data_IF_185654693900
#
_entry.id   IF_185654693900
#
_cell.length_a   1.000
_cell.length_b   1.000
_cell.length_c   1.000
_cell.angle_alpha   90.00
_cell.angle_beta   90.00
_cell.angle_gamma   90.00
#
_symmetry.space_group_name_H-M   'P 1'
#
loop_
_entity.id
_entity.type
_entity.pdbx_description
1 polymer ?
#
# COMPACT_ATOMS: atom_id res chain seq x y z
N UNK A 1 -74.89 -58.10 -10.16
CA UNK A 1 -74.49 -57.53 -8.94
C UNK A 1 -73.91 -56.23 -9.19
N UNK A 2 -74.43 -55.00 -10.07
CA UNK A 2 -74.57 -54.13 -8.85
C UNK A 2 -73.22 -54.03 -8.68
N UNK A 3 -73.13 -52.46 -8.35
CA UNK A 3 -72.72 -50.83 -8.24
C UNK A 3 -71.67 -50.33 -8.17
N UNK A 4 -70.85 -49.59 -8.69
CA UNK A 4 -71.01 -48.45 -7.89
C UNK A 4 -70.29 -47.63 -8.63
N UNK A 5 -70.86 -46.86 -10.39
CA UNK A 5 -70.59 -45.42 -10.79
C UNK A 5 -71.00 -44.49 -10.14
N UNK A 6 -70.05 -43.73 -9.40
CA UNK A 6 -70.42 -42.28 -8.92
C UNK A 6 -69.15 -40.97 -9.48
N UNK A 7 -69.15 -40.29 -10.64
CA UNK A 7 -69.17 -39.15 -10.32
C UNK A 7 -67.90 -38.58 -10.40
N UNK A 8 -67.10 -38.48 -11.24
CA UNK A 8 -66.08 -37.82 -12.00
C UNK A 8 -66.81 -36.31 -12.62
N UNK A 9 -67.31 -35.41 -11.85
CA UNK A 9 -67.90 -34.04 -12.84
C UNK A 9 -66.86 -33.13 -13.44
N UNK A 10 -66.25 -33.55 -14.40
CA UNK A 10 -65.80 -32.80 -15.37
C UNK A 10 -66.06 -31.18 -15.37
N UNK A 11 -65.00 -30.57 -14.79
CA UNK A 11 -65.19 -29.30 -14.23
C UNK A 11 -65.10 -28.49 -15.72
N UNK A 12 -66.17 -27.38 -15.88
CA UNK A 12 -66.48 -26.67 -17.72
C UNK A 12 -65.12 -26.49 -17.98
N UNK A 13 -64.81 -26.13 -19.26
CA UNK A 13 -63.33 -25.93 -19.50
C UNK A 13 -63.32 -24.08 -19.33
N UNK A 14 -64.33 -23.30 -18.89
CA UNK A 14 -64.17 -22.40 -18.55
C UNK A 14 -63.59 -22.11 -17.15
N UNK A 15 -63.76 -23.23 -16.53
CA UNK A 15 -63.24 -23.05 -14.88
C UNK A 15 -61.54 -23.11 -15.23
N UNK A 16 -61.36 -24.34 -15.93
CA UNK A 16 -59.89 -24.63 -16.28
C UNK A 16 -59.20 -23.45 -16.48
N UNK A 17 -59.64 -22.98 -17.68
CA UNK A 17 -58.91 -21.58 -17.78
C UNK A 17 -58.44 -19.98 -17.20
N UNK A 18 -59.49 -20.20 -16.51
CA UNK A 18 -59.88 -19.40 -15.06
C UNK A 18 -58.66 -19.40 -14.07
N UNK A 19 -58.81 -20.59 -13.79
CA UNK A 19 -57.76 -21.30 -12.90
C UNK A 19 -56.14 -21.32 -13.46
N UNK A 20 -56.43 -21.67 -14.83
CA UNK A 20 -54.81 -21.22 -15.50
C UNK A 20 -54.30 -20.26 -15.38
N UNK A 21 -54.92 -19.48 -15.94
CA UNK A 21 -54.73 -17.81 -16.07
C UNK A 21 -54.14 -17.00 -14.37
N UNK A 22 -55.13 -17.18 -13.44
CA UNK A 22 -55.24 -16.51 -12.25
C UNK A 22 -53.64 -17.37 -11.55
N UNK A 23 -53.51 -18.50 -12.18
CA UNK A 23 -52.09 -19.23 -11.27
C UNK A 23 -50.82 -18.87 -12.08
N UNK A 24 -51.01 -18.44 -13.70
CA UNK A 24 -49.93 -17.45 -14.41
C UNK A 24 -49.87 -16.73 -13.34
N UNK A 25 -50.85 -15.86 -13.61
CA UNK A 25 -50.74 -14.09 -13.07
C UNK A 25 -49.82 -14.68 -11.51
N UNK A 26 -50.20 -14.78 -10.45
CA UNK A 26 -49.66 -15.06 -9.73
C UNK A 26 -48.25 -15.53 -9.55
N UNK A 27 -47.58 -16.15 -10.27
CA UNK A 27 -46.32 -16.66 -10.59
C UNK A 27 -45.71 -15.77 -10.89
N UNK A 28 -46.48 -14.48 -12.24
CA UNK A 28 -46.04 -13.55 -12.83
C UNK A 28 -45.74 -12.50 -11.65
N UNK A 29 -46.48 -12.35 -10.88
CA UNK A 29 -46.65 -11.43 -9.52
C UNK A 29 -45.15 -11.79 -8.75
N UNK A 30 -45.34 -13.19 -8.07
CA UNK A 30 -44.61 -13.37 -7.06
C UNK A 30 -42.99 -13.28 -7.91
N UNK A 31 -42.57 -13.28 -9.21
CA UNK A 31 -41.67 -13.47 -9.88
C UNK A 31 -41.06 -11.48 -9.75
N UNK A 32 -42.28 -10.61 -10.06
CA UNK A 32 -41.83 -9.42 -9.95
C UNK A 32 -41.41 -9.14 -9.03
N UNK A 33 -41.95 -9.14 -8.09
CA UNK A 33 -41.90 -9.06 -6.56
C UNK A 33 -40.56 -9.50 -6.37
N UNK A 34 -40.55 -10.88 -6.62
CA UNK A 34 -38.84 -11.21 -6.24
C UNK A 34 -37.64 -10.36 -6.94
N UNK A 35 -37.84 -10.06 -7.92
CA UNK A 35 -36.80 -9.10 -8.78
C UNK A 35 -36.79 -7.48 -8.24
N UNK A 36 -38.02 -7.02 -7.66
CA UNK A 36 -38.00 -5.79 -7.03
C UNK A 36 -37.13 -6.36 -5.89
N UNK A 37 -37.63 -7.20 -5.30
CA UNK A 37 -36.63 -7.40 -3.59
C UNK A 37 -35.29 -7.64 -4.33
N UNK A 38 -34.67 -8.19 -4.89
CA UNK A 38 -33.16 -8.13 -5.25
C UNK A 38 -32.84 -7.02 -5.44
N UNK A 39 -33.89 -6.13 -6.26
CA UNK A 39 -32.93 -4.63 -7.02
C UNK A 39 -33.05 -4.19 -5.46
N UNK A 40 -33.92 -4.25 -4.67
CA UNK A 40 -34.20 -2.81 -3.60
C UNK A 40 -33.08 -2.98 -2.56
N UNK A 41 -32.36 -4.80 -2.59
CA UNK A 41 -31.49 -5.51 -1.65
C UNK A 41 -30.28 -4.98 -2.05
N UNK A 42 -29.92 -4.62 -3.57
CA UNK A 42 -28.68 -4.83 -4.23
C UNK A 42 -28.26 -2.99 -3.85
N UNK A 43 -29.67 -2.07 -4.14
CA UNK A 43 -29.71 -0.91 -4.01
C UNK A 43 -29.26 -0.41 -2.43
N UNK A 44 -29.89 -1.38 -1.21
CA UNK A 44 -29.70 -0.87 -0.40
C UNK A 44 -28.44 -1.27 0.22
N UNK A 45 -27.91 -2.50 -0.57
CA UNK A 45 -26.15 -2.61 0.18
C UNK A 45 -25.25 -1.59 -0.61
N UNK A 46 -25.73 -1.32 -1.95
CA UNK A 46 -24.63 -0.57 -2.33
C UNK A 46 -24.87 0.85 -1.58
N UNK A 47 -26.13 1.98 -1.00
CA UNK A 47 -26.03 2.85 -0.25
C UNK A 47 -25.68 2.79 0.92
N UNK A 48 -25.60 1.53 1.40
CA UNK A 48 -24.99 1.16 3.36
C UNK A 48 -23.59 1.48 2.76
N UNK A 49 -22.93 0.82 1.63
CA UNK A 49 -21.35 0.68 1.59
C UNK A 49 -21.01 2.43 1.18
N UNK A 50 -21.22 3.10 0.17
CA UNK A 50 -21.66 4.34 0.31
C UNK A 50 -21.05 5.49 0.88
N UNK A 51 -21.52 4.41 2.46
CA UNK A 51 -21.70 5.95 3.56
C UNK A 51 -20.93 5.26 4.22
N UNK A 52 -19.87 3.78 4.54
CA UNK A 52 -19.12 4.02 5.42
C UNK A 52 -17.60 4.04 4.86
N UNK A 53 -16.96 5.25 3.75
CA UNK A 53 -15.56 5.59 3.20
C UNK A 53 -15.75 6.85 4.46
N UNK A 54 -14.47 6.88 4.50
CA UNK A 54 -13.28 8.22 4.84
C UNK A 54 -13.26 9.00 4.08
N UNK A 55 -14.15 10.23 4.01
CA UNK A 55 -13.83 11.33 3.40
C UNK A 55 -13.15 12.47 3.38
N UNK A 56 -12.82 12.99 2.61
CA UNK A 56 -12.55 14.58 2.23
C UNK A 56 -13.30 15.61 2.78
N UNK A 57 -12.78 16.72 3.85
CA UNK A 57 -13.85 17.80 4.15
C UNK A 57 -13.20 19.13 4.56
N UNK A 58 -12.86 19.35 3.58
CA UNK A 58 -11.84 20.56 3.55
C UNK A 58 -10.44 20.51 3.99
N UNK A 59 -9.79 20.79 4.99
CA UNK A 59 -8.41 20.04 5.70
C UNK A 59 -8.74 18.94 6.66
N UNK A 60 -9.51 18.25 5.93
CA UNK A 60 -10.11 17.61 7.74
C UNK A 60 -10.18 15.91 6.45
N UNK A 61 -10.02 14.91 7.12
CA UNK A 61 -10.91 13.36 6.75
C UNK A 61 -11.74 13.62 7.49
N UNK A 62 -13.27 12.94 7.53
CA UNK A 62 -13.87 12.31 8.01
C UNK A 62 -14.15 11.10 8.18
N UNK A 63 -15.16 10.58 8.93
CA UNK A 63 -15.78 9.53 9.09
C UNK A 63 -17.11 9.51 8.77
N UNK A 64 -17.77 8.73 8.17
CA UNK A 64 -19.69 8.59 7.65
C UNK A 64 -20.31 9.19 8.92
N UNK A 65 -20.13 8.99 10.06
CA UNK A 65 -20.66 10.34 11.33
C UNK A 65 -20.62 11.57 11.41
N UNK A 66 -19.54 11.84 10.63
CA UNK A 66 -18.86 12.96 10.51
C UNK A 66 -17.99 13.57 11.41
N UNK A 67 -17.32 12.91 12.38
CA UNK A 67 -16.47 12.86 13.05
C UNK A 67 -14.97 12.92 12.17
N UNK A 68 -14.37 13.64 12.96
CA UNK A 68 -12.51 13.61 12.67
C UNK A 68 -11.94 12.34 12.43
N UNK A 69 -11.10 12.06 11.36
CA UNK A 69 -10.35 11.26 11.43
C UNK A 69 -9.09 11.44 11.06
N UNK A 70 -7.82 11.21 12.46
CA UNK A 70 -6.92 11.14 12.38
C UNK A 70 -5.99 10.29 12.26
N UNK A 71 -5.02 10.49 10.99
CA UNK A 71 -3.83 9.20 10.34
C UNK A 71 -2.93 9.19 11.42
N UNK A 72 -2.95 7.93 12.10
CA UNK A 72 -1.81 7.71 12.96
C UNK A 72 -1.39 6.10 12.95
N UNK A 73 0.04 6.02 12.85
CA UNK A 73 0.44 4.50 12.10
C UNK A 73 1.62 4.38 12.24
N UNK A 74 1.85 3.33 11.13
CA UNK A 74 3.12 2.74 10.64
C UNK A 74 3.01 2.42 9.31
N UNK A 75 4.12 2.18 8.73
CA UNK A 75 4.31 1.94 7.66
C UNK A 75 4.67 0.55 7.35
N UNK A 76 4.55 -0.58 6.51
CA UNK A 76 4.95 -2.15 6.41
C UNK A 76 6.01 -1.76 6.06
N UNK A 77 7.04 -1.06 5.74
CA UNK A 77 8.22 -1.29 5.03
C UNK A 77 9.26 -2.38 4.83
N UNK A 78 10.08 -2.48 3.77
CA UNK A 78 10.86 -3.59 3.83
C UNK A 78 10.15 -4.98 3.48
N UNK A 79 9.13 -4.90 3.13
CA UNK A 79 8.61 -6.17 3.12
C UNK A 79 8.01 -6.57 1.64
N UNK A 80 7.35 -6.25 1.27
CA UNK A 80 6.70 -6.21 -0.58
C UNK A 80 7.88 -5.23 -1.41
N UNK A 81 8.56 -4.33 -0.69
CA UNK A 81 9.90 -3.60 -1.26
C UNK A 81 11.03 -3.42 -0.79
N UNK A 82 11.86 -4.43 -0.87
CA UNK A 82 13.09 -4.40 -0.12
C UNK A 82 13.53 -3.45 -0.25
N UNK A 83 14.55 -2.86 0.77
CA UNK A 83 15.22 -1.96 0.44
C UNK A 83 17.12 -2.24 1.12
N UNK A 84 18.05 -2.24 0.34
CA UNK A 84 19.41 -2.72 0.76
C UNK A 84 19.90 -1.94 2.22
N UNK A 85 19.33 -0.82 3.05
CA UNK A 85 19.81 -0.55 4.20
C UNK A 85 19.39 -1.02 5.13
N UNK A 86 17.91 -1.17 4.98
CA UNK A 86 17.45 -2.73 5.99
C UNK A 86 18.11 -3.73 6.20
N UNK A 87 18.56 -4.43 5.54
CA UNK A 87 19.16 -5.77 5.09
C UNK A 87 20.48 -5.54 5.71
N UNK A 88 21.52 -4.25 5.61
CA UNK A 88 22.96 -3.99 6.64
C UNK A 88 23.34 -3.62 4.73
N UNK A 89 22.97 -3.46 3.60
CA UNK A 89 23.88 -3.55 2.28
C UNK A 89 24.11 -1.79 2.22
N UNK A 90 24.82 -1.73 1.41
CA UNK A 90 25.27 0.11 1.37
C UNK A 90 25.17 -0.11 -0.39
N UNK A 91 25.86 -0.84 -0.71
CA UNK A 91 25.85 -0.46 -2.60
C UNK A 91 24.98 -1.90 -3.20
N UNK A 92 24.18 -2.89 -2.67
CA UNK A 92 23.05 -3.30 -2.85
C UNK A 92 21.84 -3.02 -2.43
N UNK A 93 21.34 -1.77 -2.88
CA UNK A 93 20.36 -1.02 -2.21
C UNK A 93 18.97 -0.78 -2.89
N UNK A 94 18.66 -1.84 -3.70
CA UNK A 94 17.23 -1.53 -4.53
C UNK A 94 16.98 -2.85 -4.82
N UNK A 95 15.53 -3.22 -4.87
CA UNK A 95 14.80 -4.48 -4.61
C UNK A 95 15.50 -5.55 -5.78
N UNK A 96 15.80 -4.93 -6.98
CA UNK A 96 16.35 -5.74 -8.17
C UNK A 96 17.84 -5.99 -7.91
N UNK A 97 18.54 -5.08 -7.23
CA UNK A 97 19.87 -5.27 -7.22
C UNK A 97 20.40 -6.72 -6.05
N UNK A 98 19.05 -6.41 -5.17
CA UNK A 98 19.10 -7.78 -3.95
C UNK A 98 18.41 -8.53 -4.42
N UNK A 99 17.73 -8.85 -5.12
CA UNK A 99 17.40 -10.36 -6.07
C UNK A 99 18.55 -10.63 -6.97
N UNK A 100 19.51 -10.08 -7.71
CA UNK A 100 20.30 -10.55 -8.17
C UNK A 100 21.37 -11.06 -7.46
N UNK A 101 21.74 -10.33 -6.49
CA UNK A 101 22.50 -10.20 -5.84
C UNK A 101 22.60 -11.53 -5.12
N UNK A 102 21.41 -11.98 -4.56
CA UNK A 102 20.73 -13.48 -4.00
C UNK A 102 20.97 -14.38 -4.77
N UNK A 103 20.61 -13.96 -6.21
CA UNK A 103 20.61 -15.42 -6.75
C UNK A 103 22.27 -15.39 -7.50
N UNK A 104 23.14 -14.40 -7.08
CA UNK A 104 24.73 -14.71 -7.09
C UNK A 104 25.08 -15.36 -6.28
N UNK A 105 24.69 -15.64 -5.16
CA UNK A 105 25.00 -16.01 -3.77
C UNK A 105 24.58 -17.33 -3.90
N UNK A 106 23.25 -17.94 -3.55
CA UNK A 106 22.80 -19.00 -3.73
C UNK A 106 21.95 -19.63 -4.57
N UNK A 107 21.92 -19.23 -5.58
CA UNK A 107 21.21 -19.52 -7.12
C UNK A 107 20.01 -19.24 -7.22
N UNK A 108 18.84 -19.24 -8.07
CA UNK A 108 17.62 -18.88 -8.27
C UNK A 108 16.41 -20.04 -7.57
N UNK A 109 16.29 -20.91 -7.60
CA UNK A 109 16.05 -21.33 -6.85
C UNK A 109 15.53 -21.44 -5.31
N UNK A 110 16.95 -21.42 -4.58
CA UNK A 110 16.63 -21.10 -3.33
C UNK A 110 16.36 -19.32 -3.10
N UNK A 111 17.02 -18.92 -3.85
CA UNK A 111 16.26 -17.51 -4.05
C UNK A 111 14.97 -16.61 -3.98
N UNK A 112 14.50 -17.72 -4.54
CA UNK A 112 12.71 -17.75 -4.76
C UNK A 112 12.15 -18.38 -3.59
N UNK A 113 12.70 -19.22 -3.35
CA UNK A 113 11.95 -20.10 -2.02
C UNK A 113 12.61 -18.91 -1.02
N UNK A 114 13.98 -18.55 -0.59
CA UNK A 114 13.85 -17.43 0.36
C UNK A 114 13.12 -16.04 0.13
N UNK A 115 12.47 -15.49 -0.49
CA UNK A 115 11.68 -14.63 -0.97
C UNK A 115 10.10 -14.89 -0.58
N UNK A 116 9.94 -16.20 -1.27
CA UNK A 116 8.33 -16.90 -0.46
C UNK A 116 8.40 -16.80 0.81
N UNK A 117 9.06 -17.39 1.51
CA UNK A 117 9.05 -17.67 3.16
C UNK A 117 9.16 -16.13 3.42
N UNK A 118 10.27 -15.62 2.87
CA UNK A 118 10.42 -14.08 3.77
C UNK A 118 9.18 -12.84 3.79
N UNK A 119 8.18 -13.59 2.48
CA UNK A 119 6.92 -12.57 2.53
C UNK A 119 6.24 -13.22 3.64
N UNK A 120 6.31 -14.26 3.69
CA UNK A 120 5.00 -15.14 4.62
C UNK A 120 5.49 -14.99 6.22
N UNK A 121 7.05 -14.63 6.53
CA UNK A 121 7.06 -14.34 7.67
C UNK A 121 7.23 -13.13 8.30
N UNK A 122 8.03 -12.36 7.75
CA UNK A 122 8.04 -10.72 7.65
C UNK A 122 6.82 -9.85 8.19
N UNK A 123 5.96 -10.12 8.04
CA UNK A 123 4.65 -9.21 8.15
C UNK A 123 3.43 -10.73 8.60
N UNK A 124 2.95 -10.66 9.19
CA UNK A 124 1.96 -11.86 9.72
C UNK A 124 0.52 -10.79 10.16
N UNK A 125 -0.13 -11.49 10.29
CA UNK A 125 -1.17 -11.38 11.58
C UNK A 125 -0.89 -10.92 13.13
N UNK A 126 -0.25 -11.65 13.73
CA UNK A 126 0.39 -10.93 14.84
C UNK A 126 0.84 -10.01 14.97
N UNK A 127 1.98 -8.83 13.79
CA UNK A 127 2.45 -8.21 13.45
C UNK A 127 1.12 -7.10 13.32
N UNK A 128 0.15 -7.42 12.78
CA UNK A 128 -1.02 -6.51 12.41
C UNK A 128 -1.94 -5.96 13.51
N UNK A 129 -2.18 -7.43 14.98
CA UNK A 129 -2.54 -7.52 15.66
C UNK A 129 -2.06 -6.69 16.99
N UNK A 130 -0.16 -6.60 16.78
CA UNK A 130 0.42 -5.76 17.57
C UNK A 130 -0.13 -4.48 17.49
N UNK A 131 0.35 -3.66 16.00
CA UNK A 131 0.53 -2.58 15.18
C UNK A 131 -0.88 -1.95 15.82
N UNK A 132 -2.53 -2.89 16.06
CA UNK A 132 -3.45 -2.11 16.52
C UNK A 132 -3.31 -1.69 17.99
N UNK A 133 -2.29 -2.82 18.89
CA UNK A 133 -2.43 -2.62 20.53
C UNK A 133 -1.41 -1.61 20.72
N UNK A 134 -0.90 -0.76 19.74
CA UNK A 134 -0.07 0.28 19.81
C UNK A 134 -0.78 1.29 20.28
N UNK A 135 -2.18 1.29 19.32
CA UNK A 135 -2.96 2.79 19.66
C UNK A 135 -2.80 3.50 18.01
N UNK A 136 -2.13 2.87 16.97
CA UNK A 136 -2.39 3.12 15.78
C UNK A 136 -3.80 2.54 15.20
N UNK A 137 -3.94 3.17 14.10
CA UNK A 137 -5.40 3.04 13.30
C UNK A 137 -5.30 3.08 11.89
N UNK A 138 -3.92 3.17 11.28
CA UNK A 138 -3.95 3.01 10.00
C UNK A 138 -2.29 2.59 9.90
N UNK A 139 -2.25 1.99 8.59
CA UNK A 139 -1.18 0.90 7.86
C UNK A 139 -0.89 1.56 6.59
N UNK A 140 0.42 2.11 6.48
CA UNK A 140 0.54 2.13 4.88
C UNK A 140 1.34 1.11 4.39
N UNK A 141 1.07 0.78 3.17
CA UNK A 141 1.25 -0.32 2.88
C UNK A 141 2.54 -0.20 1.08
N UNK A 142 3.60 0.05 1.39
CA UNK A 142 4.42 0.23 0.05
C UNK A 142 4.37 -0.94 -0.49
N UNK A 143 3.95 -0.47 -2.22
CA UNK A 143 3.36 -2.16 -3.23
C UNK A 143 4.61 -1.62 -4.19
N UNK A 144 5.41 -2.40 -4.94
CA UNK A 144 6.12 -2.70 -6.18
C UNK A 144 4.76 -2.92 -7.30
N UNK A 145 5.39 -2.57 -8.59
CA UNK A 145 4.30 -2.59 -9.42
C UNK A 145 4.61 -4.39 -10.04
N UNK A 146 5.89 -4.59 -10.22
CA UNK A 146 5.76 -6.23 -10.21
C UNK A 146 5.42 -7.26 -9.60
N UNK A 147 4.72 -6.68 -8.35
CA UNK A 147 3.53 -7.84 -7.67
C UNK A 147 2.25 -7.43 -8.81
N UNK A 148 1.77 -6.80 -10.04
CA UNK A 148 0.72 -7.12 -10.31
C UNK A 148 1.01 -7.32 -12.09
N UNK A 149 2.39 -7.84 -12.36
CA UNK A 149 2.58 -8.33 -13.74
C UNK A 149 3.66 -9.89 -13.46
N UNK A 150 3.61 -9.97 -14.91
CA UNK A 150 4.15 -11.64 -15.13
C UNK A 150 5.34 -11.76 -14.59
N UNK A 151 6.15 -10.26 -14.44
CA UNK A 151 7.63 -9.79 -13.88
C UNK A 151 8.12 -10.62 -12.88
N UNK A 152 9.48 -11.74 -12.68
CA UNK A 152 9.48 -12.68 -11.88
C UNK A 152 10.30 -11.22 -10.77
N UNK A 153 9.47 -11.06 -9.48
CA UNK A 153 9.76 -10.58 -8.55
C UNK A 153 9.47 -11.02 -7.34
N UNK A 154 10.75 -10.97 -6.46
CA UNK A 154 11.30 -11.92 -5.14
C UNK A 154 10.24 -13.24 -4.94
N UNK A 155 10.77 -13.89 -6.46
CA UNK A 155 10.39 -15.20 -6.69
C UNK A 155 8.73 -15.48 -7.14
N UNK A 156 7.74 -14.16 -7.37
CA UNK A 156 6.81 -14.34 -7.47
C UNK A 156 6.83 -14.29 -9.40
N UNK A 157 5.93 -15.15 -10.11
CA UNK A 157 5.46 -15.29 -11.28
C UNK A 157 4.17 -15.29 -11.79
N UNK A 158 3.25 -14.67 -11.11
CA UNK A 158 2.01 -14.38 -10.92
C UNK A 158 1.42 -12.67 -10.68
N UNK A 159 1.05 -12.24 -11.43
CA UNK A 159 0.43 -10.67 -11.21
C UNK A 159 -0.57 -10.66 -9.72
N UNK A 160 -1.13 -11.87 -9.76
CA UNK A 160 -2.50 -12.36 -8.51
C UNK A 160 -1.57 -12.54 -7.23
N UNK A 161 -0.75 -12.59 -6.56
CA UNK A 161 0.66 -12.48 -5.96
C UNK A 161 0.05 -11.03 -4.53
N UNK A 162 0.30 -10.20 -5.60
CA UNK A 162 0.28 -8.83 -5.30
C UNK A 162 -1.41 -8.54 -4.78
N UNK A 163 -2.31 -9.00 -5.23
CA UNK A 163 -3.80 -8.88 -5.04
C UNK A 163 -3.62 -9.74 -3.75
N UNK A 164 -3.16 -10.64 -3.52
CA UNK A 164 -3.27 -11.97 -2.20
C UNK A 164 -2.68 -11.51 -0.91
N UNK A 165 -1.61 -10.63 -1.37
CA UNK A 165 -0.68 -10.01 -0.29
C UNK A 165 -1.31 -8.49 0.41
N UNK A 166 -2.38 -7.95 -0.21
CA UNK A 166 -3.24 -7.18 -0.29
C UNK A 166 -4.57 -7.42 0.80
N UNK A 167 -4.89 -8.89 -0.24
CA UNK A 167 -6.56 -9.41 0.56
C UNK A 167 -6.07 -9.69 2.23
N UNK A 168 -4.81 -10.42 2.53
CA UNK A 168 -4.31 -10.98 3.62
C UNK A 168 -4.58 -9.73 4.76
N UNK A 169 -3.33 -8.24 4.26
CA UNK A 169 -3.57 -7.64 5.36
C UNK A 169 -4.73 -6.66 5.36
N UNK A 170 -5.89 -6.90 4.27
CA UNK A 170 -6.81 -5.82 4.59
C UNK A 170 -7.69 -7.31 5.33
N UNK A 171 -7.31 -8.49 5.52
CA UNK A 171 -8.58 -9.73 6.00
C UNK A 171 -7.99 -9.11 7.91
N UNK A 172 -6.89 -9.06 7.86
CA UNK A 172 -6.54 -8.38 9.60
C UNK A 172 -6.33 -6.80 9.68
N UNK A 173 -6.89 -6.22 8.78
CA UNK A 173 -6.97 -4.46 9.41
C UNK A 173 -8.67 -4.80 9.43
N UNK A 174 -9.47 -6.33 8.54
CA UNK A 174 -10.73 -6.00 8.96
C UNK A 174 -11.14 -6.28 10.65
N UNK A 175 -10.04 -7.31 10.80
CA UNK A 175 -10.08 -8.30 12.18
C UNK A 175 -10.23 -7.56 13.43
N UNK A 176 -9.12 -6.45 12.93
CA UNK A 176 -8.76 -5.64 14.50
C UNK A 176 -8.98 -4.23 14.08
N UNK A 177 -9.07 -4.01 13.05
CA UNK A 177 -10.31 -2.24 12.92
C UNK A 177 -9.07 -1.43 12.34
N UNK A 178 -8.48 -1.39 11.40
CA UNK A 178 -7.57 -0.85 10.94
C UNK A 178 -8.01 -0.30 9.82
N UNK A 179 -7.31 0.89 9.19
CA UNK A 179 -6.98 1.17 7.76
C UNK A 179 -6.38 1.43 6.99
N UNK A 180 -5.97 0.89 5.64
CA UNK A 180 -4.87 0.65 4.76
C UNK A 180 -4.98 1.83 3.59
N UNK A 181 -3.69 2.16 3.41
CA UNK A 181 -2.99 3.12 2.51
C UNK A 181 -2.30 2.19 1.87
N UNK A 182 -2.90 2.12 0.35
CA UNK A 182 -2.21 1.51 -0.70
C UNK A 182 -1.14 2.64 -1.11
N UNK A 183 0.09 2.19 -1.58
CA UNK A 183 0.82 2.82 -2.14
C UNK A 183 2.12 2.66 -3.11
N UNK A 184 1.65 3.00 -4.22
CA UNK A 184 2.81 2.52 -5.14
C UNK A 184 3.90 3.53 -4.76
N UNK A 185 5.02 2.30 -4.31
CA UNK A 185 5.99 2.78 -3.88
C UNK A 185 7.44 2.70 -4.81
N UNK A 186 7.11 1.68 -5.68
CA UNK A 186 7.85 1.33 -7.34
C UNK A 186 6.94 0.98 -8.37
N UNK A 187 6.36 2.23 -9.03
CA UNK A 187 6.13 2.64 -10.12
C UNK A 187 6.88 1.61 -11.68
N UNK A 188 6.18 1.50 -12.70
CA UNK A 188 7.29 0.92 -13.92
C UNK A 188 7.88 1.96 -14.51
N UNK A 189 9.11 1.17 -14.60
CA UNK A 189 10.45 2.56 -15.47
C UNK A 189 10.94 3.29 -14.34
N UNK A 190 10.57 3.49 -13.03
CA UNK A 190 10.91 4.46 -12.04
C UNK A 190 10.58 5.87 -11.85
N UNK A 191 9.99 6.56 -10.73
CA UNK A 191 9.24 7.64 -10.75
C UNK A 191 10.71 8.58 -9.72
N UNK A 192 11.20 8.56 -8.60
CA UNK A 192 11.93 9.07 -8.22
C UNK A 192 13.79 8.93 -8.50
N UNK A 193 13.88 8.35 -9.45
CA UNK A 193 15.07 7.71 -9.77
C UNK A 193 16.56 7.98 -8.68
N UNK A 194 15.79 6.96 -7.77
CA UNK A 194 16.57 6.37 -6.76
C UNK A 194 16.45 5.08 -6.63
N UNK A 195 17.33 4.58 -5.49
CA UNK A 195 16.86 2.94 -5.18
C UNK A 195 15.88 2.74 -4.53
N UNK A 196 15.41 3.42 -4.09
CA UNK A 196 14.11 3.39 -3.04
C UNK A 196 12.77 2.90 -4.41
N UNK A 197 12.90 3.44 -5.28
CA UNK A 197 11.95 2.91 -6.31
C UNK A 197 12.16 1.97 -7.57
N UNK A 198 13.42 1.33 -6.98
CA UNK A 198 14.20 0.54 -7.69
C UNK A 198 14.58 0.36 -9.46
N UNK A 199 14.76 2.28 -10.28
CA UNK A 199 15.08 2.76 -10.71
C UNK A 199 16.28 2.45 -11.39
N UNK A 200 16.69 2.62 -12.40
CA UNK A 200 17.64 2.99 -13.39
C UNK A 200 18.69 4.57 -12.93
N UNK A 201 18.32 5.27 -11.77
CA UNK A 201 18.99 5.91 -11.87
C UNK A 201 18.57 7.44 -12.19
N UNK A 202 17.17 7.19 -12.87
CA UNK A 202 16.66 8.32 -13.36
C UNK A 202 15.13 8.12 -13.67
N UNK A 203 14.28 8.98 -13.38
CA UNK A 203 12.61 8.30 -13.10
C UNK A 203 12.13 7.97 -14.79
N UNK A 204 12.22 6.97 -15.04
CA UNK A 204 12.01 6.64 -16.63
C UNK A 204 10.45 6.51 -16.93
N UNK A 205 9.54 6.80 -15.78
CA UNK A 205 8.48 6.92 -15.76
C UNK A 205 7.81 7.81 -16.46
N UNK A 206 8.40 9.08 -16.51
CA UNK A 206 7.78 10.34 -16.71
C UNK A 206 8.71 10.60 -18.65
N UNK A 207 9.15 9.70 -18.82
CA UNK A 207 9.79 9.90 -20.29
C UNK A 207 8.97 8.72 -21.34
N UNK A 208 8.36 7.70 -20.85
CA UNK A 208 8.17 6.37 -21.38
C UNK A 208 6.46 6.38 -21.54
N UNK A 209 5.78 6.25 -22.40
CA UNK A 209 4.39 6.20 -22.47
C UNK A 209 3.78 4.44 -21.73
N UNK A 210 4.49 3.58 -22.19
CA UNK A 210 4.76 2.62 -21.96
C UNK A 210 4.09 1.82 -20.46
N UNK A 211 5.14 2.85 -19.42
CA UNK A 211 5.35 3.14 -18.12
C UNK A 211 4.35 3.31 -17.35
N UNK A 212 3.94 4.52 -18.21
CA UNK A 212 2.95 5.47 -17.52
C UNK A 212 1.36 4.49 -18.00
N UNK A 213 1.03 3.91 -19.48
CA UNK A 213 0.11 2.97 -19.62
C UNK A 213 0.00 1.73 -18.74
N UNK A 214 1.25 1.30 -18.47
CA UNK A 214 0.95 0.32 -17.09
C UNK A 214 0.81 0.55 -16.01
N UNK A 215 1.25 1.24 -15.44
CA UNK A 215 0.92 2.15 -14.11
C UNK A 215 -1.06 2.56 -14.35
N UNK A 216 -1.09 2.94 -14.94
CA UNK A 216 -2.75 3.27 -15.44
C UNK A 216 -3.69 1.86 -15.14
N UNK A 217 -3.23 0.94 -15.83
CA UNK A 217 -3.67 -0.47 -15.95
C UNK A 217 -3.66 -1.31 -14.39
N UNK A 218 -2.28 -0.96 -13.63
CA UNK A 218 -2.21 -1.88 -12.10
C UNK A 218 -3.26 -0.82 -11.30
N UNK A 219 -3.20 0.45 -11.39
CA UNK A 219 -4.04 1.36 -10.35
C UNK A 219 -5.85 1.21 -10.66
N UNK A 220 -5.75 1.39 -12.17
CA UNK A 220 -7.12 0.87 -12.52
C UNK A 220 -8.11 -0.65 -11.70
N UNK A 221 -6.75 -2.00 -11.89
CA UNK A 221 -7.15 -3.42 -11.41
C UNK A 221 -7.34 -3.34 -9.78
N UNK A 222 -6.67 -2.40 -9.47
CA UNK A 222 -6.37 -2.41 -7.81
C UNK A 222 -7.40 -1.54 -7.16
N UNK A 223 -7.97 -0.30 -7.83
CA UNK A 223 -9.38 0.23 -7.74
C UNK A 223 -10.59 -0.28 -7.91
N UNK A 224 -10.87 -1.47 -9.31
CA UNK A 224 -11.82 -1.88 -9.56
C UNK A 224 -11.96 -3.09 -8.41
N UNK A 225 -10.78 -3.80 -7.99
CA UNK A 225 -10.96 -4.55 -6.91
C UNK A 225 -11.35 -4.31 -5.46
N UNK A 226 -11.37 -3.19 -5.41
CA UNK A 226 -11.36 -2.59 -3.54
C UNK A 226 -12.38 -1.55 -3.79
N UNK A 227 -12.85 -1.03 -5.13
CA UNK A 227 -13.93 -0.07 -5.09
C UNK A 227 -15.30 -0.18 -3.72
N UNK A 228 -15.39 -0.90 -3.23
CA UNK A 228 -16.59 -1.56 -2.31
C UNK A 228 -15.72 -1.62 -0.87
N UNK A 229 -14.28 -1.75 -1.03
CA UNK A 229 -13.88 -1.99 0.85
C UNK A 229 -13.49 -0.77 1.46
N UNK A 230 -14.04 -0.04 2.19
CA UNK A 230 -14.27 0.90 3.19
C UNK A 230 -12.80 0.78 4.16
N UNK A 231 -12.11 -0.08 4.45
CA UNK A 231 -11.29 -0.65 5.08
C UNK A 231 -9.76 0.27 4.45
N UNK A 232 -9.97 -0.08 2.67
CA UNK A 232 -8.90 1.57 2.06
C UNK A 232 -9.29 2.56 2.33
N UNK A 233 -8.64 3.24 3.17
CA UNK A 233 -8.54 4.78 3.48
C UNK A 233 -8.33 5.51 1.95
N UNK A 234 -7.33 5.16 1.37
CA UNK A 234 -7.22 5.79 -0.03
C UNK A 234 -5.68 4.79 -1.04
N UNK A 235 -5.61 5.60 -2.29
CA UNK A 235 -4.91 5.26 -3.40
C UNK A 235 -3.49 6.15 -3.16
N UNK A 236 -2.38 6.09 -2.71
CA UNK A 236 -1.09 7.28 -2.61
C UNK A 236 -0.64 6.66 -4.22
N UNK A 237 -0.67 7.43 -5.42
CA UNK A 237 -0.34 7.07 -6.69
C UNK A 237 1.11 7.15 -6.92
N UNK A 238 1.84 7.62 -6.04
CA UNK A 238 3.24 7.11 -6.04
C UNK A 238 3.75 7.78 -5.11
N UNK A 239 5.13 7.29 -4.77
CA UNK A 239 5.82 7.41 -3.27
C UNK A 239 6.84 8.54 -4.32
N UNK A 240 7.32 9.12 -3.27
CA UNK A 240 8.87 9.99 -3.60
C UNK A 240 8.94 10.69 -4.78
N UNK A 241 8.22 10.52 -5.99
CA UNK A 241 8.38 10.93 -7.34
C UNK A 241 9.09 11.99 -7.38
N UNK A 242 10.05 11.83 -8.68
CA UNK A 242 11.56 13.23 -8.74
C UNK A 242 12.69 13.58 -7.68
N UNK A 243 12.98 12.19 -7.21
CA UNK A 243 13.89 12.74 -6.05
C UNK A 243 14.90 13.57 -6.10
N UNK A 244 15.19 14.55 -5.25
CA UNK A 244 16.41 15.57 -5.32
C UNK A 244 17.67 15.13 -6.28
N UNK A 245 18.18 15.62 -6.95
CA UNK A 245 19.19 15.14 -7.52
C UNK A 245 20.15 16.59 -7.02
N UNK A 246 21.88 17.00 -7.36
CA UNK A 246 22.63 17.80 -7.77
C UNK A 246 22.20 18.57 -8.66
N UNK A 247 22.37 19.92 -8.32
CA UNK A 247 22.31 21.40 -9.24
C UNK A 247 22.42 20.83 -10.53
N UNK A 248 23.13 19.81 -11.33
CA UNK A 248 24.09 19.39 -12.79
C UNK A 248 22.85 18.77 -13.38
N UNK A 249 21.37 18.33 -13.34
CA UNK A 249 20.75 18.11 -13.83
C UNK A 249 19.05 18.36 -14.42
N UNK A 250 18.86 19.50 -13.93
CA UNK A 250 17.50 20.23 -14.09
C UNK A 250 16.07 19.25 -14.15
N UNK A 251 16.46 18.58 -12.92
CA UNK A 251 15.07 17.21 -13.33
C UNK A 251 14.10 18.29 -12.52
N UNK A 252 13.81 19.20 -12.21
CA UNK A 252 12.93 20.28 -11.54
C UNK A 252 11.95 21.04 -13.11
N UNK A 253 13.35 21.39 -14.12
CA UNK A 253 12.62 21.60 -15.28
C UNK A 253 11.70 20.48 -16.15
N UNK A 254 13.08 19.60 -16.23
CA UNK A 254 12.14 18.29 -16.96
C UNK A 254 11.00 17.42 -16.61
N UNK A 255 10.94 17.36 -14.92
CA UNK A 255 10.11 16.58 -14.81
C UNK A 255 8.69 17.42 -13.86
N UNK A 256 8.98 17.91 -13.41
CA UNK A 256 8.31 18.48 -12.48
C UNK A 256 6.52 19.38 -13.68
N UNK A 257 6.70 19.40 -14.70
CA UNK A 257 5.80 19.89 -15.67
C UNK A 257 4.56 18.95 -15.85
N UNK A 258 5.42 17.83 -16.13
CA UNK A 258 4.87 15.95 -16.43
C UNK A 258 4.07 15.53 -15.08
N UNK A 259 4.61 15.71 -13.30
CA UNK A 259 3.65 15.35 -12.14
C UNK A 259 2.51 15.63 -12.51
N UNK A 260 1.75 16.94 -12.27
CA UNK A 260 0.34 16.97 -12.62
C UNK A 260 -0.54 16.04 -13.70
N UNK A 261 -0.15 16.37 -14.40
CA UNK A 261 -0.99 15.52 -15.53
C UNK A 261 -0.77 14.25 -15.53
N UNK A 262 0.06 13.41 -15.07
CA UNK A 262 0.23 12.07 -14.74
C UNK A 262 -1.01 11.80 -13.48
N UNK A 263 -1.11 12.31 -12.53
CA UNK A 263 -1.66 12.31 -11.71
C UNK A 263 -3.15 12.38 -11.98
N UNK A 264 -3.52 13.86 -12.71
CA UNK A 264 -5.12 13.78 -13.42
C UNK A 264 -5.44 12.78 -14.70
N UNK A 265 -4.67 11.96 -14.88
CA UNK A 265 -4.73 11.05 -15.71
C UNK A 265 -5.26 9.74 -15.15
N UNK A 266 -3.93 9.12 -13.87
CA UNK A 266 -4.90 8.04 -13.10
C UNK A 266 -5.85 8.56 -12.05
N UNK A 267 -5.72 9.60 -12.12
CA UNK A 267 -7.40 9.77 -11.32
C UNK A 267 -8.29 9.50 -11.98
N UNK A 268 -8.13 9.78 -13.00
CA UNK A 268 -9.47 9.71 -14.31
C UNK A 268 -9.56 8.71 -14.59
N UNK A 269 -8.89 7.38 -14.50
CA UNK A 269 -9.22 6.23 -14.64
C UNK A 269 -8.83 5.76 -13.72
N UNK A 270 -8.80 5.76 -12.57
CA UNK A 270 -9.23 5.15 -11.13
C UNK A 270 -10.71 5.74 -10.82
N UNK A 271 -11.01 7.16 -11.31
CA UNK A 271 -12.57 7.52 -10.89
C UNK A 271 -13.75 6.87 -12.16
N UNK A 272 -13.37 6.07 -13.26
CA UNK A 272 -14.39 5.31 -13.85
C UNK A 272 -14.38 4.31 -13.18
N UNK A 273 -14.19 3.82 -12.24
CA UNK A 273 -14.13 1.93 -11.36
C UNK A 273 -14.45 2.74 -10.20
N UNK A 274 -13.78 3.42 -9.52
CA UNK A 274 -13.87 3.84 -8.03
C UNK A 274 -13.83 5.24 -7.56
N UNK A 275 -15.26 5.74 -7.32
CA UNK A 275 -16.15 7.01 -6.37
C UNK A 275 -15.65 7.51 -4.99
N UNK A 276 -15.37 6.03 -4.61
CA UNK A 276 -15.13 6.57 -3.05
C UNK A 276 -13.97 6.68 -2.11
N UNK A 277 -13.03 5.86 -2.93
CA UNK A 277 -11.66 6.11 -2.05
C UNK A 277 -11.00 7.52 -2.42
N UNK A 278 -10.17 8.01 -1.30
CA UNK A 278 -9.44 9.03 -1.15
C UNK A 278 -7.86 8.93 -2.19
N UNK A 279 -8.19 10.00 -3.08
CA UNK A 279 -6.58 9.84 -3.89
C UNK A 279 -5.55 10.67 -3.17
N UNK A 280 -4.42 9.87 -3.04
CA UNK A 280 -3.35 11.01 -1.90
C UNK A 280 -2.12 10.82 -3.18
N UNK A 281 -1.80 12.02 -2.86
CA UNK A 281 -0.66 12.69 -3.79
C UNK A 281 0.56 13.11 -3.27
N UNK A 282 1.97 13.03 -3.76
CA UNK A 282 2.60 13.36 -3.33
C UNK A 282 3.49 14.23 -3.84
N UNK A 283 3.90 15.13 -3.68
CA UNK A 283 5.15 16.49 -4.01
C UNK A 283 6.05 16.04 -4.69
N UNK A 284 6.80 16.44 -5.93
CA UNK A 284 8.48 16.10 -5.82
C UNK A 284 9.90 16.21 -4.83
N UNK A 285 10.72 16.03 -5.22
CA UNK A 285 11.77 15.94 -3.96
C UNK A 285 11.33 15.01 -2.94
N UNK A 286 10.93 13.75 -3.19
CA UNK A 286 10.92 12.98 -2.13
C UNK A 286 9.93 13.68 -1.26
N UNK A 287 8.37 13.93 -2.20
CA UNK A 287 7.19 14.39 -1.13
C UNK A 287 7.24 15.78 -0.36
N UNK A 288 8.39 16.55 -0.54
CA UNK A 288 8.44 17.80 -0.17
C UNK A 288 8.55 19.15 -0.80
N UNK A 289 8.44 18.92 -2.05
CA UNK A 289 7.98 20.25 -3.05
C UNK A 289 6.71 20.42 -3.80
N UNK A 290 5.66 21.15 -3.81
CA UNK A 290 4.32 20.80 -4.04
C UNK A 290 4.26 21.99 -5.18
N UNK A 291 5.60 23.12 -5.39
CA UNK A 291 5.47 23.83 -6.27
C UNK A 291 5.26 23.81 -7.99
N UNK A 292 5.17 22.62 -8.88
CA UNK A 292 4.69 21.64 -9.41
C UNK A 292 2.91 22.01 -9.93
N UNK A 293 2.47 21.97 -8.78
CA UNK A 293 0.74 21.94 -8.56
C UNK A 293 0.06 23.14 -9.25
N UNK A 294 -0.43 23.34 -10.15
CA UNK A 294 -1.22 24.58 -10.40
C UNK A 294 -2.86 24.67 -10.53
N UNK A 295 -3.38 23.21 -10.73
CA UNK A 295 -4.91 22.67 -10.32
C UNK A 295 -5.03 21.30 -9.03
N UNK A 296 -4.61 22.08 -7.76
CA UNK A 296 -4.65 21.43 -6.80
C UNK A 296 -6.14 20.63 -6.12
N UNK A 297 -7.39 21.33 -6.86
CA UNK A 297 -8.48 20.88 -6.52
C UNK A 297 -9.30 19.87 -7.87
N UNK A 298 -8.50 19.15 -8.34
CA UNK A 298 -8.93 18.97 -9.86
C UNK A 298 -9.97 17.45 -9.51
N UNK A 299 -10.20 16.93 -8.28
CA UNK A 299 -10.84 15.97 -7.47
C UNK A 299 -11.48 16.13 -6.32
N UNK A 300 -12.60 16.12 -5.62
CA UNK A 300 -13.20 15.93 -4.78
C UNK A 300 -12.87 15.43 -3.72
N UNK A 301 -12.06 14.29 -3.84
CA UNK A 301 -11.92 13.28 -2.79
C UNK A 301 -10.31 13.67 -2.98
N UNK A 302 -9.24 14.14 -2.31
CA UNK A 302 -8.26 14.44 -2.63
C UNK A 302 -7.43 14.64 -1.36
N UNK A 303 -6.63 13.92 -1.01
CA UNK A 303 -5.15 14.94 0.02
C UNK A 303 -3.78 14.01 -0.72
N UNK A 304 -3.15 15.20 0.23
CA UNK A 304 -1.77 15.45 -0.24
C UNK A 304 -0.39 14.30 0.93
N UNK A 305 -0.04 14.15 0.42
CA UNK A 305 1.27 13.13 1.32
C UNK A 305 2.43 14.58 1.27
N UNK A 306 2.82 14.03 2.35
CA UNK A 306 4.32 14.75 2.44
C UNK A 306 5.39 14.20 3.09
N UNK A 307 6.69 13.76 2.82
CA UNK A 307 7.80 12.82 3.84
C UNK A 307 8.66 14.15 4.69
N UNK A 308 9.39 13.87 6.19
CA UNK A 308 9.36 14.46 7.08
C UNK A 308 10.57 13.72 7.94
N UNK A 309 11.68 13.75 6.94
CA UNK A 309 13.20 13.17 7.90
C UNK A 309 13.93 14.64 7.96
N UNK A 310 13.25 15.68 8.27
CA UNK A 310 14.02 16.57 8.91
C UNK A 310 14.60 16.18 10.24
N UNK A 311 16.03 16.83 10.27
CA UNK A 311 17.31 16.76 11.87
C UNK A 311 16.53 17.85 12.20
N UNK A 312 16.40 19.48 12.02
CA UNK A 312 16.07 20.87 12.28
C UNK A 312 14.49 20.52 13.04
N UNK A 313 14.38 21.67 13.63
CA UNK A 313 12.84 21.94 14.79
C UNK A 313 11.90 21.95 13.63
N UNK A 314 10.76 21.57 14.08
CA UNK A 314 10.03 21.30 13.05
C UNK A 314 8.87 22.58 12.42
N UNK A 315 8.92 23.35 13.73
CA UNK A 315 8.65 25.28 12.94
C UNK A 315 9.15 25.63 12.00
N UNK A 316 10.76 25.38 12.10
CA UNK A 316 11.76 25.74 10.59
C UNK A 316 11.50 24.67 9.34
N UNK A 317 11.27 22.99 9.93
CA UNK A 317 11.59 22.38 8.64
C UNK A 317 9.81 21.79 8.21
N UNK A 318 9.23 22.41 8.75
CA UNK A 318 7.72 21.46 8.57
C UNK A 318 6.44 22.76 8.20
N UNK A 319 7.06 24.07 8.87
CA UNK A 319 6.08 24.98 8.22
C UNK A 319 5.88 25.11 7.20
N UNK A 320 6.22 25.32 6.34
CA UNK A 320 5.67 25.63 4.60
C UNK A 320 4.64 24.05 4.57
N UNK A 321 4.99 23.23 4.32
CA UNK A 321 3.88 21.89 4.46
C UNK A 321 2.61 22.42 5.08
N UNK A 322 2.57 22.55 6.58
CA UNK A 322 1.34 23.38 6.97
C UNK A 322 0.81 24.45 6.15
N UNK A 323 1.81 25.49 5.74
CA UNK A 323 1.24 26.73 5.18
C UNK A 323 1.02 25.93 3.67
N UNK A 324 1.15 24.64 3.25
CA UNK A 324 0.71 25.11 1.86
C UNK A 324 -0.48 23.90 1.56
N UNK A 325 -1.00 22.85 2.74
CA UNK A 325 -2.25 22.36 3.52
C UNK A 325 -2.98 23.57 3.26
N UNK A 326 -2.67 24.98 4.35
CA UNK A 326 -4.09 25.65 4.57
C UNK A 326 -4.30 26.78 3.13
N UNK A 327 -3.34 27.07 2.74
CA UNK A 327 -3.55 27.68 1.49
C UNK A 327 -5.00 27.02 0.75
N UNK A 328 -4.48 25.65 0.15
CA UNK A 328 -5.31 24.91 -0.88
C UNK A 328 -6.44 24.56 -0.28
N UNK A 329 -6.77 24.20 1.28
CA UNK A 329 -7.62 23.87 2.02
C UNK A 329 -8.35 22.09 1.78
N UNK A 330 -7.14 21.41 1.61
CA UNK A 330 -7.18 19.92 1.30
C UNK A 330 -6.42 19.81 2.18
N UNK A 331 -6.52 18.24 2.67
CA UNK A 331 -6.02 17.89 4.00
C UNK A 331 -4.47 17.22 3.43
N UNK A 332 -3.53 17.24 4.34
CA UNK A 332 -2.26 16.40 4.06
C UNK A 332 -1.87 15.90 5.37
N UNK A 333 -1.48 14.40 4.91
CA UNK A 333 -1.28 14.04 5.95
C UNK A 333 0.21 13.35 6.08
N UNK A 334 1.69 13.00 7.01
CA UNK A 334 2.75 12.83 6.60
C UNK A 334 3.05 11.06 6.75
N UNK A 335 3.22 10.96 5.46
CA UNK A 335 3.20 9.72 4.44
C UNK A 335 4.36 8.91 5.50
N UNK A 336 6.00 9.29 5.82
CA UNK A 336 7.05 9.00 6.15
C UNK A 336 7.55 9.78 7.11
N UNK A 337 7.99 9.19 7.41
CA UNK A 337 8.89 10.09 8.95
C UNK A 337 9.25 9.16 10.05
N UNK A 338 10.84 9.53 10.48
CA UNK A 338 11.30 8.89 11.44
C UNK A 338 12.76 9.12 11.52
N UNK A 339 14.09 7.86 11.79
CA UNK A 339 14.74 7.97 12.14
C UNK A 339 15.63 9.47 12.75
N UNK A 340 14.86 9.82 13.63
CA UNK A 340 15.13 10.91 15.25
C UNK A 340 15.37 10.05 15.88
N UNK A 341 16.90 11.25 16.98
CA UNK A 341 16.41 11.07 18.19
C UNK A 341 15.18 10.88 18.94
N UNK A 342 15.31 10.33 19.89
CA UNK A 342 13.84 10.07 20.90
C UNK A 342 13.62 11.71 21.19
N UNK A 343 14.06 12.84 21.30
CA UNK A 343 13.83 14.09 21.77
C UNK A 343 13.33 14.12 20.31
N UNK A 344 13.81 14.50 19.15
CA UNK A 344 13.25 14.84 17.79
C UNK A 344 11.73 14.04 17.31
N UNK A 345 11.74 13.12 17.85
CA UNK A 345 10.94 11.73 17.90
C UNK A 345 9.36 12.44 18.16
N UNK A 346 9.99 13.37 19.50
CA UNK A 346 8.28 13.13 20.26
C UNK A 346 8.39 15.18 19.99
N UNK A 347 9.04 15.63 19.19
CA UNK A 347 8.80 17.15 18.68
C UNK A 347 8.04 17.03 17.96
N UNK A 348 8.50 16.23 16.38
CA UNK A 348 7.60 16.05 15.51
C UNK A 348 6.07 15.58 15.54
N UNK A 349 6.28 14.52 16.58
CA UNK A 349 4.98 14.06 17.13
C UNK A 349 3.96 15.17 17.33
N UNK A 350 4.15 15.88 18.28
CA UNK A 350 3.86 16.88 18.72
C UNK A 350 3.24 17.98 17.67
N UNK A 351 4.15 18.32 16.79
CA UNK A 351 3.72 19.22 16.04
C UNK A 351 2.82 18.77 14.82
N UNK A 352 2.67 17.68 14.36
CA UNK A 352 1.96 16.91 14.10
C UNK A 352 0.39 17.02 14.26
N UNK A 353 0.40 16.65 15.40
CA UNK A 353 -1.04 16.52 16.25
C UNK A 353 -1.44 17.89 16.25
N UNK A 354 -0.31 19.15 17.10
CA UNK A 354 -1.25 20.37 16.72
C UNK A 354 -1.05 20.91 15.83
N UNK A 355 -1.04 20.68 14.71
CA UNK A 355 -1.03 21.64 13.23
C UNK A 355 -2.47 20.55 12.45
N UNK A 356 -3.08 19.02 13.21
CA UNK A 356 -3.93 18.43 12.27
C UNK A 356 -3.09 17.66 11.37
N UNK A 357 -1.81 17.49 11.38
CA UNK A 357 -1.38 16.34 10.12
C UNK A 357 -1.60 15.15 10.81
N UNK A 358 -1.95 14.11 10.39
CA UNK A 358 -2.17 12.96 9.94
C UNK A 358 -0.79 12.19 10.11
N UNK A 359 -0.13 10.86 10.71
CA UNK A 359 1.10 11.20 10.36
C UNK A 359 1.47 9.08 10.47
N UNK A 360 2.17 8.53 9.36
CA UNK A 360 2.68 6.84 9.55
C UNK A 360 4.00 7.13 9.78
N UNK A 361 4.69 6.58 10.38
CA UNK A 361 6.52 6.42 10.66
C UNK A 361 7.17 5.20 10.03
N UNK A 362 8.09 5.46 9.56
CA UNK A 362 8.81 4.60 8.81
C UNK A 362 10.29 4.33 9.64
N UNK A 363 10.45 2.52 9.59
CA UNK A 363 9.42 1.75 8.99
C UNK A 363 8.76 1.25 10.45
N UNK A 364 7.61 0.40 10.37
CA UNK A 364 7.22 -0.89 11.39
C UNK A 364 8.48 -1.81 12.12
N UNK A 365 8.95 -2.08 11.17
CA UNK A 365 10.03 -3.85 11.83
C UNK A 365 11.16 -2.98 11.16
N UNK A 366 12.14 -3.59 11.67
CA UNK A 366 13.72 -3.54 10.72
C UNK A 366 14.70 -4.15 12.09
N UNK A 367 15.75 -5.02 10.82
CA UNK A 367 16.80 -5.22 11.47
C UNK A 367 17.73 -4.41 12.16
N UNK A 368 18.30 -4.74 13.76
CA UNK A 368 19.26 -4.04 14.66
C UNK A 368 17.86 -2.64 15.57
N UNK A 369 19.11 -2.33 16.27
CA UNK A 369 17.93 -1.28 17.39
C UNK A 369 17.37 0.03 17.04
N UNK A 370 16.65 0.20 17.21
CA UNK A 370 16.32 1.94 17.23
C UNK A 370 15.27 2.73 15.93
N UNK A 371 14.46 2.89 15.97
CA UNK A 371 13.92 3.67 14.56
C UNK A 371 12.58 3.11 13.84
N UNK A 372 12.21 1.68 14.61
CA UNK A 372 11.16 1.27 14.53
C UNK A 372 10.16 0.91 15.47
N UNK A 373 9.03 0.20 15.11
CA UNK A 373 8.41 -0.30 16.40
C UNK A 373 8.83 -1.66 17.01
N UNK A 374 9.00 -2.71 15.96
CA UNK A 374 10.05 -3.89 16.40
C UNK A 374 11.19 -3.69 15.78
N UNK A 375 12.48 -4.73 16.05
CA UNK A 375 13.61 -4.82 16.07
C UNK A 375 14.18 -6.44 16.23
N UNK A 376 14.48 -6.86 15.49
CA UNK A 376 15.05 -7.97 15.09
C UNK A 376 16.73 -8.00 15.46
N UNK A 377 17.07 -9.18 15.66
CA UNK A 377 18.78 -9.10 15.90
C UNK A 377 19.43 -9.68 14.32
N UNK A 378 20.39 -9.25 14.10
CA UNK A 378 21.08 -9.49 12.41
C UNK A 378 21.09 -11.18 12.76
N UNK A 379 20.79 -12.12 12.01
CA UNK A 379 21.29 -12.97 11.79
C UNK A 379 22.55 -14.06 11.79
N UNK A 380 22.48 -15.09 12.86
CA UNK A 380 24.08 -15.86 12.77
C UNK A 380 24.80 -15.68 11.37
N UNK A 381 25.79 -15.15 10.68
CA UNK A 381 26.61 -15.15 9.74
C UNK A 381 26.04 -14.64 8.48
N UNK A 382 25.08 -13.10 8.81
CA UNK A 382 24.41 -12.58 8.49
C UNK A 382 25.79 -11.66 7.45
N UNK A 383 26.46 -11.91 8.51
CA UNK A 383 28.09 -10.59 8.09
C UNK A 383 28.49 -10.82 6.68
N UNK A 384 28.88 -12.50 6.38
CA UNK A 384 29.28 -13.00 5.21
C UNK A 384 27.98 -12.85 4.03
N UNK A 385 27.04 -12.24 4.04
CA UNK A 385 26.00 -11.94 3.08
C UNK A 385 26.26 -10.70 3.08
N UNK A 386 26.03 -9.58 4.18
CA UNK A 386 26.51 -8.32 3.81
C UNK A 386 28.16 -8.20 3.44
N UNK A 387 29.11 -9.08 3.78
CA UNK A 387 30.60 -8.71 2.78
C UNK A 387 30.11 -8.71 1.22
N UNK A 388 29.21 -10.07 0.93
CA UNK A 388 29.66 -10.27 -0.29
C UNK A 388 28.10 -9.45 -1.34
N UNK A 389 27.53 -8.27 -0.19
CA UNK A 389 26.77 -7.47 -1.09
C UNK A 389 27.44 -6.43 -1.18
N UNK A 390 28.51 -6.07 -1.11
CA UNK A 390 29.25 -4.72 -1.29
C UNK A 390 30.75 -5.64 -1.88
N UNK A 391 30.94 -6.97 -2.50
CA UNK A 391 31.99 -6.85 -3.34
C UNK A 391 31.83 -5.99 -4.45
N UNK A 392 33.17 -6.44 -5.08
CA UNK A 392 33.60 -5.82 -6.52
C UNK A 392 32.83 -7.06 -7.85
N UNK A 393 31.81 -5.86 -8.67
CA UNK A 393 30.86 -7.14 -9.20
C UNK A 393 31.10 -6.30 -10.70
N UNK A 394 32.52 -6.05 -10.92
CA UNK A 394 33.01 -5.67 -12.42
C UNK A 394 32.75 -7.06 -13.59
N UNK A 395 33.08 -8.17 -13.01
CA UNK A 395 33.26 -9.13 -13.89
C UNK A 395 32.74 -10.43 -12.69
N UNK A 396 32.48 -10.98 -13.54
CA UNK A 396 31.99 -12.59 -13.00
C UNK A 396 32.99 -13.31 -12.30
N UNK A 397 34.10 -12.77 -12.81
CA UNK A 397 35.60 -13.60 -11.76
C UNK A 397 35.56 -12.94 -10.38
N UNK A 398 35.45 -11.78 -10.23
CA UNK A 398 35.18 -10.91 -8.81
C UNK A 398 33.95 -11.43 -8.28
N UNK A 399 33.30 -11.79 -8.92
CA UNK A 399 31.43 -12.28 -7.91
C UNK A 399 32.13 -13.55 -7.79
N UNK A 400 32.64 -14.23 -8.27
CA UNK A 400 32.99 -15.51 -7.82
C UNK A 400 33.81 -15.86 -6.98
N UNK A 401 35.16 -15.37 -6.57
CA UNK A 401 35.77 -14.83 -5.80
C UNK A 401 35.31 -14.32 -4.36
N UNK A 402 34.74 -13.24 -4.63
CA UNK A 402 33.77 -13.12 -3.40
C UNK A 402 32.73 -13.82 -2.63
N UNK A 403 32.19 -14.72 -3.25
CA UNK A 403 31.32 -15.40 -3.02
C UNK A 403 31.72 -16.59 -1.94
N UNK A 404 30.97 -16.53 -0.59
CA UNK A 404 31.30 -17.11 0.39
C UNK A 404 30.66 -18.79 0.49
N UNK A 405 31.15 -19.63 1.27
CA UNK A 405 30.66 -20.74 0.99
C UNK A 405 28.83 -20.72 1.28
N UNK A 406 28.42 -21.74 0.26
CA UNK A 406 27.00 -21.64 -0.55
C UNK A 406 26.56 -22.22 1.11
N UNK A 407 26.81 -23.26 1.68
CA UNK A 407 26.29 -23.55 3.17
C UNK A 407 26.09 -22.53 4.06
N UNK A 408 27.49 -21.86 4.02
CA UNK A 408 27.22 -20.80 5.24
C UNK A 408 26.36 -19.62 4.88
N UNK A 409 26.27 -19.52 3.89
CA UNK A 409 25.31 -18.64 3.33
C UNK A 409 23.83 -18.65 3.36
N UNK A 410 23.09 -19.92 2.58
CA UNK A 410 21.94 -20.51 3.22
C UNK A 410 21.78 -20.45 4.60
N UNK A 411 22.31 -20.81 5.41
CA UNK A 411 22.37 -20.92 6.56
C UNK A 411 22.01 -19.52 7.41
N UNK A 412 22.79 -18.97 7.31
CA UNK A 412 22.49 -17.24 7.24
C UNK A 412 21.28 -16.72 6.64
N UNK A 413 20.70 -17.03 5.56
CA UNK A 413 19.70 -16.32 5.03
C UNK A 413 18.51 -17.42 5.77
N UNK A 414 18.70 -18.60 5.87
CA UNK A 414 17.80 -19.23 6.63
C UNK A 414 17.88 -18.41 7.93
N UNK A 415 18.61 -18.25 8.96
CA UNK A 415 18.38 -17.70 10.36
C UNK A 415 17.68 -16.23 10.05
N UNK A 416 17.87 -15.57 9.14
CA UNK A 416 17.39 -13.86 8.60
C UNK A 416 15.64 -14.55 8.94
N UNK A 417 15.11 -15.72 8.04
CA UNK A 417 13.85 -16.05 7.92
C UNK A 417 13.71 -16.05 9.45
N UNK A 418 13.91 -16.57 10.71
CA UNK A 418 13.53 -17.43 11.67
C UNK A 418 13.55 -15.68 12.51
N UNK A 419 14.66 -14.52 12.51
CA UNK A 419 14.85 -14.09 13.54
C UNK A 419 13.70 -12.21 12.93
N UNK A 420 13.33 -12.51 11.68
CA UNK A 420 12.29 -11.57 11.42
C UNK A 420 11.13 -11.71 11.69
N UNK A 421 10.74 -13.28 12.16
CA UNK A 421 9.27 -13.11 13.07
C UNK A 421 8.97 -12.56 13.78
N UNK A 422 7.54 -12.65 14.13
CA UNK A 422 7.13 -11.34 15.24
C UNK A 422 7.76 -11.96 16.84
N UNK A 423 7.56 -13.22 16.87
CA UNK A 423 8.08 -13.75 17.83
C UNK A 423 9.32 -13.56 18.72
N UNK A 424 10.28 -13.34 17.77
CA UNK A 424 11.76 -12.91 17.79
C UNK A 424 12.05 -12.01 17.73
N UNK A 425 11.19 -10.74 17.65
CA UNK A 425 11.43 -9.34 17.64
C UNK A 425 11.52 -8.86 19.06
N UNK A 426 12.17 -7.92 19.00
CA UNK A 426 11.95 -6.94 20.42
C UNK A 426 10.96 -5.74 20.13
N UNK A 427 10.18 -5.09 21.42
CA UNK A 427 9.38 -4.18 21.01
C UNK A 427 10.25 -2.70 21.46
N UNK A 428 10.10 -2.03 21.27
CA UNK A 428 10.86 -0.33 20.93
C UNK A 428 9.81 0.13 21.50
N UNK A 429 9.21 0.03 23.08
CA UNK A 429 8.33 0.69 23.78
C UNK A 429 8.50 2.27 23.84
N UNK A 430 9.76 2.47 24.00
CA UNK A 430 9.86 3.89 24.08
C UNK A 430 9.66 4.49 22.50
N UNK A 431 10.28 4.22 21.51
CA UNK A 431 10.19 4.47 20.52
C UNK A 431 8.46 4.41 19.95
N UNK A 432 7.63 3.91 20.69
CA UNK A 432 6.21 3.80 20.36
C UNK A 432 5.60 4.78 21.14
N UNK A 433 5.85 4.73 22.81
CA UNK A 433 4.83 6.32 23.21
C UNK A 433 5.40 7.73 22.83
N UNK A 434 7.19 7.66 22.43
CA UNK A 434 7.31 8.69 21.41
C UNK A 434 6.45 9.17 20.20
N UNK A 435 6.37 7.70 19.63
CA UNK A 435 5.80 7.96 17.69
C UNK A 435 4.14 8.39 18.11
N UNK A 436 3.29 7.77 18.85
CA UNK A 436 2.39 7.52 19.20
C UNK A 436 1.26 8.27 20.23
N UNK A 437 2.63 9.17 20.94
CA UNK A 437 2.28 10.18 21.90
C UNK A 437 0.87 9.49 22.97
N UNK A 438 1.51 8.32 23.72
CA UNK A 438 0.90 7.45 24.39
C UNK A 438 1.60 7.73 26.08
#
# INVERSE_FOLDING_TARGET
MEEIVSGFALAKPEQCLTIYLQNRMKKTLLAIFATIAVIAGISSNAAYAQNNFLKVKGKDIVKPDGSKFFIKGTNLGNWLNPEGYMFGFTNTNSASMIDRMFKELVGEEYTASFWKKYKDNYITREDIRFIKSTGANTIRLPLHYRLFTDEDYMGLTSEQDGFKRIDDVLGWCNEFGLYLILDMHCAPGGQGGGNVDDSFGYPWLFEDSECQDELEKIWVSIAERYADNPLVLGYELLNEPIEHRPATDSWDVLYYPKLEPLYKRLTAAIRAVDKNHIIILGGARGNIDFTMFTDWKFDSNLMYTCHCYFKEAPEKSVKYLVEFRDRTGIPMYVGETGHFTMEQQLAMSKYFIANNMGYTYWPYKKMKTGGSFVNFTPAAGWDSVVAFSEADRSSYQAIRRARPDQGVAKNAMQSFLEQCKFSNCKVDQNYINATLMK
#
